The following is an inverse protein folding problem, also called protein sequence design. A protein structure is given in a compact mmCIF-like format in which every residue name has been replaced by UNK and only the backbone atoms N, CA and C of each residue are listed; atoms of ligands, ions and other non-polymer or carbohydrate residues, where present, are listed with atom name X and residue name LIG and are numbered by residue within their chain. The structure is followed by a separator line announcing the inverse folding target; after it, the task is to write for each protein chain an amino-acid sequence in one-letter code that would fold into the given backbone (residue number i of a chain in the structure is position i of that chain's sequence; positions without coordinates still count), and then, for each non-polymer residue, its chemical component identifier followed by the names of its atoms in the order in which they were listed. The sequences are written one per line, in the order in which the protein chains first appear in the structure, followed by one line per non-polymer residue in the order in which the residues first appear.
data_IF_356730732090
#
_entry.id   IF_356730732090
#
_cell.length_a   1.000
_cell.length_b   1.000
_cell.length_c   1.000
_cell.angle_alpha   90.00
_cell.angle_beta   90.00
_cell.angle_gamma   90.00
#
_symmetry.space_group_name_H-M   'P 1'
#
loop_
_entity.id
_entity.type
_entity.pdbx_description
1 polymer ?
#
# COMPACT_ATOMS: atom_id res chain seq x y z
N UNK A 1 12.75 -9.75 -3.01
CA UNK A 1 11.31 -9.94 -4.04
C UNK A 1 11.35 -8.62 -4.43
N UNK A 2 11.01 -8.42 -5.66
CA UNK A 2 10.15 -7.50 -6.36
C UNK A 2 8.83 -7.49 -5.85
N UNK A 3 8.68 -6.21 -5.30
CA UNK A 3 6.61 -6.17 -5.46
C UNK A 3 6.26 -5.99 -6.82
N UNK A 4 4.93 -6.72 -7.09
CA UNK A 4 3.97 -7.96 -7.88
C UNK A 4 3.22 -6.13 -8.87
N UNK A 5 3.30 -5.04 -7.90
CA UNK A 5 2.85 -3.72 -8.19
C UNK A 5 3.20 -2.35 -7.17
N UNK A 6 3.42 -1.77 -7.21
CA UNK A 6 3.56 -0.07 -6.84
C UNK A 6 2.66 1.27 -7.20
N UNK A 7 1.88 1.33 -6.44
CA UNK A 7 1.70 2.55 -6.41
C UNK A 7 2.14 3.94 -5.81
N UNK A 8 1.96 4.91 -5.71
CA UNK A 8 2.13 6.18 -5.12
C UNK A 8 0.90 7.03 -5.03
N UNK A 9 0.63 7.90 -3.95
CA UNK A 9 -0.46 9.00 -3.56
C UNK A 9 0.00 10.21 -4.59
N UNK A 10 -0.78 10.68 -4.77
CA UNK A 10 -0.96 11.75 -6.09
C UNK A 10 0.05 13.10 -5.39
N UNK A 11 -0.26 12.59 -3.96
CA UNK A 11 0.53 14.04 -2.93
C UNK A 11 2.54 13.57 -3.38
N UNK A 12 2.90 11.81 -3.74
CA UNK A 12 3.82 11.59 -3.22
C UNK A 12 4.66 11.43 -1.88
N UNK A 13 3.73 11.63 -1.27
CA UNK A 13 3.95 10.98 0.53
C UNK A 13 4.16 9.51 0.50
N UNK A 14 3.01 8.76 -0.05
CA UNK A 14 2.94 7.30 0.09
C UNK A 14 3.52 6.94 -1.34
N UNK A 15 4.47 5.75 -1.07
CA UNK A 15 4.60 4.62 -1.31
C UNK A 15 3.86 3.25 -1.31
N UNK A 16 3.04 2.72 -1.73
CA UNK A 16 2.21 1.54 -1.70
C UNK A 16 3.21 0.34 -2.78
N UNK A 17 2.96 -0.64 -1.80
CA UNK A 17 4.25 -2.15 -2.23
C UNK A 17 3.54 -3.57 -2.17
N UNK A 18 2.75 -3.92 -2.93
CA UNK A 18 2.37 -5.48 -3.06
C UNK A 18 3.41 -6.21 -3.48
N UNK A 19 3.26 -7.03 -2.66
CA UNK A 19 4.07 -8.44 -2.56
C UNK A 19 3.62 -9.58 -2.63
N UNK A 20 3.68 -10.27 -4.11
CA UNK A 20 2.87 -11.47 -4.04
C UNK A 20 3.57 -12.77 -3.06
N UNK A 21 3.20 -13.11 -2.03
CA UNK A 21 3.31 -14.40 -0.76
C UNK A 21 2.76 -15.85 -2.07
N UNK A 22 4.22 -16.78 -1.64
CA UNK A 22 3.78 -18.33 -1.90
C UNK A 22 2.41 -18.64 -2.04
N UNK A 23 1.61 -17.90 -1.02
CA UNK A 23 0.57 -18.47 -0.46
C UNK A 23 -1.00 -18.34 -1.43
N UNK A 24 -0.78 -17.45 -2.21
CA UNK A 24 -1.26 -16.82 -3.14
C UNK A 24 -2.37 -15.59 -2.37
N UNK A 25 -1.34 -15.05 -1.01
CA UNK A 25 -1.54 -13.59 -0.43
C UNK A 25 -0.73 -12.68 -0.95
N UNK A 26 -1.27 -11.48 -0.93
CA UNK A 26 -0.67 -10.51 -1.12
C UNK A 26 -0.32 -9.38 0.52
N UNK A 27 1.30 -9.46 0.08
CA UNK A 27 1.30 -8.36 1.48
C UNK A 27 1.50 -6.96 0.74
N UNK A 28 0.85 -6.12 1.58
CA UNK A 28 0.96 -4.69 1.02
C UNK A 28 1.37 -3.75 2.45
N UNK A 29 2.72 -3.07 1.50
CA UNK A 29 3.35 -2.40 2.85
C UNK A 29 2.97 -0.87 2.32
N UNK A 30 2.54 0.07 3.15
CA UNK A 30 2.86 2.02 2.57
C UNK A 30 3.97 2.24 3.37
N UNK A 31 4.81 3.00 2.71
CA UNK A 31 5.91 3.68 3.23
C UNK A 31 5.70 5.04 3.28
N UNK A 32 6.13 6.01 3.93
CA UNK A 32 6.15 7.40 3.84
C UNK A 32 7.58 7.64 4.38
N UNK A 33 8.74 8.01 3.23
CA UNK A 33 10.38 8.24 4.16
C UNK A 33 10.78 7.08 4.59
N UNK A 34 11.66 7.38 5.27
CA UNK A 34 12.45 6.15 5.72
C UNK A 34 12.01 6.13 7.17
N UNK A 35 10.68 6.50 7.53
CA UNK A 35 10.42 5.79 8.63
C UNK A 35 8.95 5.28 9.29
N UNK A 36 8.15 5.26 7.82
CA UNK A 36 6.70 4.46 8.52
C UNK A 36 6.58 3.39 7.62
N UNK A 37 6.27 2.44 8.43
CA UNK A 37 5.93 0.92 6.89
C UNK A 37 4.66 0.16 7.78
N UNK A 38 3.50 0.42 6.85
CA UNK A 38 2.55 -0.24 8.03
C UNK A 38 2.17 -1.59 6.64
N UNK A 39 1.81 -2.47 7.47
CA UNK A 39 1.93 -3.77 6.92
C UNK A 39 0.23 -3.83 6.94
N UNK A 40 -0.25 -3.68 5.38
CA UNK A 40 -1.64 -3.80 5.83
C UNK A 40 -2.49 -5.10 5.24
N UNK A 41 -1.64 -5.70 5.07
CA UNK A 41 -2.12 -7.51 5.18
C UNK A 41 -2.88 -7.88 6.35
N UNK A 42 -1.84 -7.59 7.26
CA UNK A 42 -2.10 -8.17 8.37
C UNK A 42 -4.00 -8.58 8.75
N UNK A 43 -4.46 -7.53 8.15
CA UNK A 43 -6.36 -6.85 8.51
C UNK A 43 -6.85 -7.12 7.16
N UNK A 44 -7.06 -7.82 6.07
CA UNK A 44 -7.48 -7.77 4.74
C UNK A 44 -7.63 -6.67 3.88
N UNK A 45 -8.68 -6.36 2.85
CA UNK A 45 -8.79 -5.53 2.23
C UNK A 45 -9.47 -4.78 2.95
N UNK A 46 -10.40 -4.58 4.24
CA UNK A 46 -11.42 -3.71 5.01
C UNK A 46 -10.13 -2.90 5.58
N UNK A 47 -9.21 -3.52 5.86
CA UNK A 47 -7.85 -2.64 6.73
C UNK A 47 -7.21 -1.91 5.68
N UNK A 48 -6.92 -2.15 4.51
CA UNK A 48 -6.43 -1.24 3.46
C UNK A 48 -7.26 -0.23 3.05
N UNK A 49 -8.76 -0.54 3.05
CA UNK A 49 -9.34 0.84 2.78
C UNK A 49 -9.80 1.38 3.58
N UNK A 50 -9.83 1.32 5.14
CA UNK A 50 -9.41 1.79 6.49
C UNK A 50 -8.37 2.49 6.30
N UNK A 51 -7.43 2.26 5.87
CA UNK A 51 -6.20 2.87 6.06
C UNK A 51 -5.86 3.90 4.94
N UNK A 52 -6.17 3.77 3.72
CA UNK A 52 -6.66 4.81 2.51
C UNK A 52 -7.47 5.64 3.30
N UNK A 53 -8.24 5.41 3.93
CA UNK A 53 -9.51 6.76 3.84
C UNK A 53 -8.74 7.14 5.40
N UNK A 54 -8.15 6.98 6.78
CA UNK A 54 -7.50 7.34 7.44
C UNK A 54 -6.29 8.52 7.10
N UNK A 55 -5.62 7.74 5.88
CA UNK A 55 -4.98 9.31 5.44
C UNK A 55 -5.70 10.27 3.94
N UNK A 56 -6.42 9.73 3.70
CA UNK A 56 -7.39 11.16 2.66
C UNK A 56 -7.22 10.24 1.42
N UNK A 57 -6.57 9.17 1.09
CA UNK A 57 -6.06 8.83 -0.30
C UNK A 57 -7.06 8.22 -0.52
N UNK A 58 -7.83 9.07 -1.70
CA UNK A 58 -8.58 7.96 -2.87
C UNK A 58 -7.94 6.87 -3.40
N UNK A 59 -8.69 5.73 -4.49
CA UNK A 59 -8.26 5.12 -5.23
C UNK A 59 -7.53 5.15 -6.47
N UNK A 60 -8.83 6.84 -6.57
CA UNK A 60 -8.48 7.41 -7.93
C UNK A 60 -6.97 8.33 -7.92
N UNK A 61 -6.41 8.62 -6.95
CA UNK A 61 -5.32 9.31 -6.65
C UNK A 61 -4.05 8.42 -6.11
N UNK A 62 -4.04 7.09 -6.54
CA UNK A 62 -3.03 5.92 -6.92
C UNK A 62 -2.51 5.80 -8.15
N UNK A 63 -1.64 6.67 -8.20
CA UNK A 63 -1.00 6.78 -9.58
C UNK A 63 0.00 4.94 -9.56
N UNK A 64 0.28 4.41 -10.65
CA UNK A 64 1.29 3.43 -11.16
C UNK A 64 2.64 4.30 -10.95
N UNK A 65 3.42 3.47 -10.46
CA UNK A 65 5.15 3.93 -10.17
C UNK A 65 5.83 2.54 -11.03
#
# INVERSE_FOLDING_TARGET
MDPSAVWRDRQHRWRIEAYRAPDLRFAIYATNGPTESVPLWLFGMSALARWLMTHAISLDDLEVD
#
